data_IF_706172466729
#
_entry.id   IF_706172466729
#
_cell.length_a   1.000
_cell.length_b   1.000
_cell.length_c   1.000
_cell.angle_alpha   90.00
_cell.angle_beta   90.00
_cell.angle_gamma   90.00
#
_symmetry.space_group_name_H-M   'P 1'
#
loop_
_entity.id
_entity.type
_entity.pdbx_description
1 polymer ?
#
# COMPACT_ATOMS: atom_id res chain seq x y z
N UNK A 1 -43.27 18.99 -37.89
CA UNK A 1 -42.40 18.32 -38.00
C UNK A 1 -41.22 18.45 -36.98
N UNK A 2 -41.21 17.47 -35.69
CA UNK A 2 -40.51 17.77 -34.62
C UNK A 2 -39.42 16.58 -34.67
N UNK A 3 -37.92 17.24 -34.96
CA UNK A 3 -36.56 16.86 -34.74
C UNK A 3 -36.40 16.36 -33.40
N UNK A 4 -36.40 15.32 -33.08
CA UNK A 4 -36.03 14.88 -31.20
C UNK A 4 -34.36 14.70 -31.61
N UNK A 5 -34.04 15.25 -31.08
CA UNK A 5 -32.47 15.37 -30.96
C UNK A 5 -32.10 14.20 -29.86
N UNK A 6 -31.66 12.88 -30.22
CA UNK A 6 -31.17 12.16 -29.64
C UNK A 6 -29.79 12.13 -28.98
N UNK A 7 -29.53 12.68 -27.40
CA UNK A 7 -28.22 12.58 -27.26
C UNK A 7 -27.47 11.21 -27.19
N UNK A 8 -26.43 11.26 -27.79
CA UNK A 8 -25.77 10.11 -27.79
C UNK A 8 -24.73 9.82 -26.27
N UNK A 9 -25.26 9.16 -25.52
CA UNK A 9 -24.59 8.64 -24.22
C UNK A 9 -23.31 8.00 -25.28
N UNK A 10 -22.12 8.86 -25.04
CA UNK A 10 -20.59 8.00 -24.92
C UNK A 10 -20.17 7.54 -23.91
N UNK A 11 -20.81 6.08 -24.10
CA UNK A 11 -19.93 5.30 -22.74
C UNK A 11 -18.78 4.89 -23.04
N UNK A 12 -17.92 5.88 -22.44
CA UNK A 12 -16.78 5.48 -22.11
C UNK A 12 -16.20 4.07 -21.41
N UNK A 13 -16.13 3.49 -21.65
CA UNK A 13 -16.16 2.06 -20.52
C UNK A 13 -13.99 2.63 -20.30
N UNK A 14 -14.35 3.91 -19.44
CA UNK A 14 -13.10 4.14 -18.89
C UNK A 14 -13.17 3.57 -17.06
N UNK A 15 -11.91 2.58 -16.79
CA UNK A 15 -11.84 2.54 -15.88
C UNK A 15 -11.78 3.17 -14.51
N UNK A 16 -12.56 3.50 -14.20
CA UNK A 16 -12.49 3.79 -12.32
C UNK A 16 -11.49 3.64 -12.00
N UNK A 17 -10.29 4.94 -10.90
CA UNK A 17 -9.51 4.72 -9.90
C UNK A 17 -10.25 3.94 -8.61
N UNK A 18 -9.09 2.93 -8.51
CA UNK A 18 -9.37 2.05 -7.19
C UNK A 18 -9.35 3.21 -6.28
N UNK A 19 -7.95 3.93 -6.29
CA UNK A 19 -7.83 4.86 -5.42
C UNK A 19 -7.55 6.77 -6.40
N UNK A 20 -8.44 7.75 -5.99
CA UNK A 20 -8.33 8.88 -6.39
C UNK A 20 -8.07 10.23 -5.43
N UNK A 21 -6.97 10.89 -5.35
CA UNK A 21 -6.40 12.06 -4.89
C UNK A 21 -6.66 13.14 -5.83
N UNK A 22 -7.63 14.09 -4.71
CA UNK A 22 -7.32 15.80 -5.19
C UNK A 22 -7.24 16.72 -4.27
N UNK A 23 -6.74 17.29 -4.78
CA UNK A 23 -5.49 18.54 -3.84
C UNK A 23 -5.10 18.31 -2.95
N UNK A 24 -4.58 16.65 -2.57
CA UNK A 24 -3.95 16.88 -1.15
C UNK A 24 -3.37 17.43 -0.70
N UNK A 25 -3.68 18.11 0.52
CA UNK A 25 -1.97 18.83 1.23
C UNK A 25 -1.58 18.77 3.11
N UNK A 26 -0.85 18.16 2.70
CA UNK A 26 -0.61 17.87 4.61
C UNK A 26 0.49 19.07 4.74
N UNK A 27 -0.34 19.79 6.02
CA UNK A 27 1.09 20.58 6.32
C UNK A 27 1.43 19.83 7.88
N UNK A 28 2.10 20.00 8.51
CA UNK A 28 2.76 19.16 10.43
C UNK A 28 2.81 20.77 10.72
N UNK A 29 2.62 20.43 11.98
CA UNK A 29 2.61 21.77 13.03
C UNK A 29 2.17 23.02 12.17
N UNK A 30 0.70 23.41 11.72
CA UNK A 30 0.90 24.40 11.17
C UNK A 30 0.10 25.44 12.01
N UNK A 31 0.80 26.73 11.57
CA UNK A 31 0.16 27.90 12.67
C UNK A 31 1.31 27.67 13.43
N UNK A 32 2.68 27.48 13.27
CA UNK A 32 3.45 27.50 14.43
C UNK A 32 5.03 27.59 13.24
N UNK A 33 6.09 28.04 14.36
CA UNK A 33 7.35 28.39 13.68
C UNK A 33 7.94 27.32 12.79
N UNK A 34 7.79 26.21 13.37
CA UNK A 34 7.99 25.10 12.73
C UNK A 34 7.11 24.14 11.53
N UNK A 35 6.39 25.06 11.34
CA UNK A 35 5.25 24.76 10.37
C UNK A 35 5.74 24.22 9.06
N UNK A 36 5.88 22.63 8.17
CA UNK A 36 6.36 22.34 7.25
C UNK A 36 5.07 21.94 6.73
N UNK A 37 5.25 21.62 5.25
CA UNK A 37 4.06 21.24 4.05
C UNK A 37 4.73 19.85 3.45
N UNK A 38 4.03 18.56 3.69
CA UNK A 38 5.18 17.34 3.46
C UNK A 38 4.55 16.71 2.37
N UNK A 39 3.31 17.55 2.27
CA UNK A 39 2.35 16.77 0.58
C UNK A 39 1.81 18.46 0.45
N UNK A 40 1.45 18.96 -0.65
CA UNK A 40 0.90 20.23 -1.48
C UNK A 40 0.34 19.92 -2.63
N UNK A 41 -1.06 19.81 -2.88
CA UNK A 41 -1.90 19.96 -3.78
C UNK A 41 -1.42 19.01 -4.80
N UNK A 42 -1.51 17.64 -4.32
CA UNK A 42 -1.05 16.06 -4.64
C UNK A 42 -2.50 16.01 -5.48
N UNK A 43 -2.39 15.66 -6.61
CA UNK A 43 -3.59 14.96 -7.20
C UNK A 43 -2.79 13.99 -8.01
N UNK A 44 -3.09 12.80 -7.84
CA UNK A 44 -3.20 11.26 -8.74
C UNK A 44 -4.19 10.30 -8.35
N UNK A 45 -4.37 9.41 -9.89
CA UNK A 45 -5.65 8.53 -9.42
C UNK A 45 -4.34 6.97 -9.68
N UNK A 46 -4.73 6.47 -9.12
CA UNK A 46 -4.41 5.00 -9.29
C UNK A 46 -5.54 3.71 -9.44
N UNK A 47 -4.95 3.03 -10.55
CA UNK A 47 -5.87 2.27 -11.23
C UNK A 47 -5.79 0.71 -10.74
N UNK A 48 -7.34 0.11 -10.56
CA UNK A 48 -7.32 -1.25 -10.15
C UNK A 48 -5.80 -2.49 -11.20
N UNK A 49 -5.76 -3.11 -9.78
CA UNK A 49 -4.47 -4.21 -10.42
C UNK A 49 -3.40 -3.34 -11.04
N UNK A 50 -3.01 -2.16 -10.51
CA UNK A 50 -1.81 -1.62 -10.47
C UNK A 50 -0.51 -2.22 -10.28
N UNK A 51 0.57 -2.13 -10.40
CA UNK A 51 1.59 -1.97 -9.31
C UNK A 51 2.66 -0.86 -9.67
N UNK A 52 2.34 0.26 -9.19
CA UNK A 52 3.31 1.32 -8.62
C UNK A 52 4.10 1.53 -8.01
N UNK A 53 5.15 2.07 -8.26
CA UNK A 53 6.49 2.54 -7.57
C UNK A 53 6.00 3.94 -7.43
N UNK A 54 6.48 4.18 -5.86
CA UNK A 54 6.80 5.95 -5.23
C UNK A 54 7.95 5.86 -5.06
N UNK A 55 8.82 7.00 -5.84
CA UNK A 55 10.72 7.37 -5.64
C UNK A 55 10.55 8.81 -5.28
N UNK A 56 11.46 8.99 -4.65
CA UNK A 56 12.08 10.46 -4.14
C UNK A 56 12.71 10.60 -3.57
N UNK A 57 13.38 12.11 -2.96
CA UNK A 57 14.47 11.68 -1.97
C UNK A 57 13.68 11.52 -1.01
N UNK A 58 14.87 11.50 0.00
CA UNK A 58 14.37 11.37 1.62
C UNK A 58 13.55 12.70 2.21
N UNK A 59 12.50 13.09 2.98
CA UNK A 59 11.73 14.00 3.16
C UNK A 59 10.87 15.12 1.93
N UNK A 60 10.91 13.99 0.83
CA UNK A 60 10.11 14.48 -0.68
C UNK A 60 8.43 14.27 -0.36
N UNK A 61 8.44 13.80 0.63
CA UNK A 61 6.66 13.21 1.20
C UNK A 61 5.94 12.05 1.01
N UNK A 62 6.86 11.14 0.37
CA UNK A 62 6.27 9.71 0.02
C UNK A 62 5.84 8.89 1.75
N UNK A 63 6.29 8.74 2.72
CA UNK A 63 5.66 8.25 3.50
C UNK A 63 4.44 9.07 4.06
N UNK A 64 4.21 10.27 4.30
CA UNK A 64 3.22 10.63 4.32
C UNK A 64 2.26 10.75 2.97
N UNK A 65 2.33 10.86 2.17
CA UNK A 65 1.39 10.56 0.86
C UNK A 65 0.85 8.77 1.57
N UNK A 66 1.68 8.13 1.25
CA UNK A 66 1.19 6.44 1.92
C UNK A 66 0.40 6.32 3.24
N UNK A 67 0.73 7.18 4.08
CA UNK A 67 -0.20 7.07 4.77
C UNK A 67 -1.86 7.92 5.03
N UNK A 68 -1.87 8.78 4.19
CA UNK A 68 -3.20 9.12 3.68
C UNK A 68 -4.00 8.18 3.06
N UNK A 69 -2.96 7.27 2.17
CA UNK A 69 -3.85 6.39 1.67
C UNK A 69 -4.72 5.59 2.54
N UNK A 70 -3.53 5.09 2.97
CA UNK A 70 -4.44 3.93 4.19
C UNK A 70 -5.53 4.67 5.75
N UNK A 71 -5.03 6.30 5.32
CA UNK A 71 -6.60 6.40 6.49
C UNK A 71 -5.93 6.58 7.75
N UNK A 72 -4.27 6.54 7.71
CA UNK A 72 -3.43 7.04 9.05
C UNK A 72 -3.67 8.36 9.76
N UNK A 73 -3.40 9.13 8.61
CA UNK A 73 -3.13 10.74 8.45
C UNK A 73 -4.08 11.30 7.39
N UNK A 74 -5.23 12.20 8.15
CA UNK A 74 -6.36 12.58 7.72
C UNK A 74 -5.66 14.45 7.00
N UNK A 75 -6.05 14.50 6.06
CA UNK A 75 -5.46 15.83 4.91
C UNK A 75 -5.84 16.63 5.84
N UNK A 76 -4.84 17.99 6.05
CA UNK A 76 -5.11 19.35 5.98
C UNK A 76 -6.18 19.71 4.98
N UNK A 77 -5.87 19.77 3.45
CA UNK A 77 -6.92 20.05 2.81
C UNK A 77 -7.44 18.74 1.76
N UNK A 78 -7.91 19.42 0.54
CA UNK A 78 -7.89 18.00 -0.25
C UNK A 78 -8.74 16.08 0.03
N UNK A 79 -9.30 15.90 -0.91
CA UNK A 79 -9.83 14.27 -0.57
C UNK A 79 -9.02 13.56 -1.28
N UNK A 80 -9.47 12.36 -0.75
CA UNK A 80 -8.94 11.13 -1.18
C UNK A 80 -10.53 9.58 -0.97
N UNK A 81 -10.47 9.45 -2.36
CA UNK A 81 -11.59 8.52 -2.83
C UNK A 81 -10.61 7.15 -3.05
N UNK A 82 -11.53 6.41 -2.29
CA UNK A 82 -11.30 4.75 -2.49
C UNK A 82 -12.77 4.04 -3.17
N UNK A 83 -12.95 3.63 -4.25
CA UNK A 83 -13.75 2.72 -4.97
C UNK A 83 -14.74 4.21 -5.24
N UNK A 84 -14.69 5.24 -5.26
CA UNK A 84 -15.09 6.62 -5.35
C UNK A 84 -16.00 7.00 -4.23
N UNK A 85 -15.72 6.79 -2.69
CA UNK A 85 -15.82 6.95 -1.84
C UNK A 85 -14.86 7.81 -0.88
N UNK A 86 -15.28 9.39 -0.53
CA UNK A 86 -14.49 9.63 0.56
C UNK A 86 -14.08 9.08 1.27
N UNK A 87 -12.69 8.72 1.74
CA UNK A 87 -12.13 7.72 2.82
C UNK A 87 -12.50 8.88 4.34
N UNK A 88 -12.88 9.98 4.28
CA UNK A 88 -12.65 10.46 5.62
C UNK A 88 -14.27 10.94 5.38
N UNK A 89 -15.13 11.09 4.56
CA UNK A 89 -16.56 11.47 4.86
C UNK A 89 -17.80 10.75 6.38
N UNK A 90 -17.13 9.71 6.76
CA UNK A 90 -17.55 9.02 7.87
C UNK A 90 -16.43 8.87 8.84
N UNK A 91 -15.80 9.36 9.96
CA UNK A 91 -14.57 8.90 10.02
C UNK A 91 -14.14 7.76 10.97
N UNK A 92 -15.69 7.01 11.40
CA UNK A 92 -16.24 5.75 11.92
C UNK A 92 -15.67 4.76 11.07
N UNK A 93 -15.61 4.78 9.58
CA UNK A 93 -15.60 4.05 8.58
C UNK A 93 -14.49 3.60 8.18
N UNK A 94 -13.32 4.74 8.80
CA UNK A 94 -11.95 4.34 8.76
C UNK A 94 -11.29 2.96 8.82
N UNK A 95 -12.24 2.64 9.65
CA UNK A 95 -10.74 1.13 10.29
C UNK A 95 -11.39 0.36 9.15
N UNK A 96 -12.58 0.48 8.22
CA UNK A 96 -13.06 -0.73 7.03
C UNK A 96 -11.81 0.25 5.63
N UNK A 97 -11.59 1.07 5.23
CA UNK A 97 -10.50 1.46 4.57
C UNK A 97 -9.27 0.48 4.77
N UNK A 98 -8.61 0.71 5.75
CA UNK A 98 -7.58 0.38 6.58
C UNK A 98 -7.55 -1.50 5.99
N UNK A 99 -8.73 -2.39 5.92
CA UNK A 99 -9.10 -3.75 5.94
C UNK A 99 -8.23 -3.41 4.17
N UNK A 100 -8.93 -2.32 3.63
CA UNK A 100 -8.96 -1.97 1.84
C UNK A 100 -7.56 -1.97 1.58
N UNK A 101 -6.94 -0.97 2.51
CA UNK A 101 -5.42 -0.28 1.67
C UNK A 101 -4.48 -1.04 3.15
N UNK A 102 -4.05 -1.93 2.45
CA UNK A 102 -2.94 -2.55 3.72
C UNK A 102 -1.67 -1.92 3.37
N UNK A 103 -0.97 -1.71 4.81
CA UNK A 103 0.24 -0.98 4.82
C UNK A 103 1.22 -1.48 5.78
N UNK A 104 2.53 -1.88 4.72
CA UNK A 104 3.71 -2.42 5.57
C UNK A 104 4.67 -1.05 5.43
N UNK A 105 4.70 -1.00 6.60
CA UNK A 105 6.06 -0.14 7.18
C UNK A 105 6.99 -0.36 7.01
N UNK A 106 8.18 0.63 7.00
CA UNK A 106 9.82 0.40 7.06
C UNK A 106 9.97 -0.27 8.53
N UNK A 107 10.65 -1.13 8.52
CA UNK A 107 11.37 -1.99 9.26
C UNK A 107 9.85 -2.77 9.94
N UNK A 108 9.06 -3.28 9.73
CA UNK A 108 8.31 -4.16 9.59
C UNK A 108 8.18 -5.08 10.88
N UNK A 109 9.05 -5.93 11.02
CA UNK A 109 9.48 -6.40 11.90
C UNK A 109 9.79 -6.04 13.48
N UNK A 110 9.53 -4.66 13.77
CA UNK A 110 9.69 -4.27 15.31
C UNK A 110 7.87 -4.37 15.94
N UNK A 111 7.30 -4.05 14.54
CA UNK A 111 5.63 -4.41 14.65
C UNK A 111 5.23 -5.66 15.07
N UNK A 112 5.59 -6.96 15.49
CA UNK A 112 5.70 -7.83 15.67
C UNK A 112 5.50 -8.11 17.42
N UNK A 113 4.23 -8.71 17.83
CA UNK A 113 3.91 -8.65 19.04
C UNK A 113 2.96 -9.71 20.26
N UNK A 114 2.34 -10.46 19.47
CA UNK A 114 1.80 -11.81 20.00
C UNK A 114 2.76 -12.83 19.79
N UNK A 115 1.82 -14.06 20.80
CA UNK A 115 3.13 -14.93 21.52
C UNK A 115 3.89 -16.18 20.05
N UNK A 116 2.49 -16.04 19.04
CA UNK A 116 2.82 -16.86 17.89
C UNK A 116 3.06 -16.42 17.11
N UNK A 117 3.74 -17.24 15.75
CA UNK A 117 3.30 -16.42 14.20
C UNK A 117 2.09 -16.11 13.84
N UNK A 118 1.73 -17.15 14.37
CA UNK A 118 -0.03 -17.99 13.66
C UNK A 118 -0.63 -16.63 14.44
N UNK A 119 -0.35 -16.37 15.20
CA UNK A 119 -1.60 -15.26 16.04
C UNK A 119 -0.82 -13.73 15.66
N UNK A 120 -0.15 -13.54 15.41
CA UNK A 120 0.58 -12.34 14.53
C UNK A 120 -0.15 -11.64 13.41
N UNK A 121 0.08 -13.09 12.45
CA UNK A 121 -0.61 -13.08 11.20
C UNK A 121 -2.34 -13.18 10.89
N UNK A 122 -3.25 -13.78 12.21
CA UNK A 122 -4.07 -13.96 12.27
C UNK A 122 -4.28 -12.80 12.61
N UNK A 123 -4.08 -11.26 13.38
CA UNK A 123 -4.34 -10.40 13.75
C UNK A 123 -5.38 -9.39 13.16
N UNK A 124 -5.01 -9.04 12.22
CA UNK A 124 -5.65 -8.84 11.18
C UNK A 124 -6.57 -9.08 10.58
N UNK A 125 -6.90 -10.59 9.81
CA UNK A 125 -7.86 -10.78 9.76
C UNK A 125 -9.68 -11.24 11.39
N UNK A 126 -8.55 -11.38 11.68
CA UNK A 126 -9.39 -11.57 13.71
C UNK A 126 -10.14 -10.08 13.73
N UNK A 127 -9.21 -9.62 13.67
CA UNK A 127 -10.11 -7.74 13.50
C UNK A 127 -11.03 -7.47 12.59
N UNK A 128 -10.96 -8.20 11.03
CA UNK A 128 -11.87 -7.73 10.50
C UNK A 128 -13.30 -8.85 10.86
N UNK A 129 -13.63 -10.03 12.01
CA UNK A 129 -14.52 -10.49 12.35
C UNK A 129 -14.73 -11.73 11.72
N UNK A 130 -13.58 -12.38 10.52
CA UNK A 130 -13.90 -13.47 10.45
C UNK A 130 -14.10 -14.67 11.10
N UNK A 131 -14.89 -15.93 10.81
CA UNK A 131 -14.76 -17.41 10.90
C UNK A 131 -13.19 -17.52 11.25
N UNK A 132 -13.21 -18.76 12.37
CA UNK A 132 -12.08 -19.33 12.69
C UNK A 132 -11.52 -20.24 11.05
N UNK A 133 -12.28 -20.42 10.40
CA UNK A 133 -11.34 -21.56 9.11
C UNK A 133 -11.48 -20.89 8.37
N UNK A 134 -11.63 -19.46 8.50
CA UNK A 134 -11.07 -18.54 6.64
C UNK A 134 -10.13 -17.98 7.41
N UNK A 135 -9.86 -17.56 8.78
CA UNK A 135 -8.89 -17.11 9.39
C UNK A 135 -7.46 -18.18 9.45
N UNK A 136 -7.82 -19.19 9.66
CA UNK A 136 -6.89 -20.32 9.53
C UNK A 136 -6.49 -20.61 8.31
N UNK A 137 -7.29 -20.50 7.45
CA UNK A 137 -6.82 -20.33 5.00
C UNK A 137 -6.03 -18.97 5.19
N UNK A 138 -6.66 -18.13 5.48
CA UNK A 138 -5.44 -17.03 5.60
C UNK A 138 -3.86 -17.11 6.07
N UNK A 139 -4.49 -17.22 7.23
CA UNK A 139 -2.74 -17.26 7.62
C UNK A 139 -2.08 -18.32 6.85
N UNK A 140 -2.11 -19.35 6.70
CA UNK A 140 -1.37 -20.57 6.21
C UNK A 140 -1.33 -20.21 4.61
N UNK A 141 -1.87 -19.62 3.74
CA UNK A 141 -1.72 -19.16 2.66
C UNK A 141 -1.09 -17.88 3.00
N UNK A 142 -1.55 -17.08 3.36
CA UNK A 142 -0.10 -15.73 3.18
C UNK A 142 0.96 -16.29 4.07
N UNK A 143 1.13 -17.20 4.73
CA UNK A 143 2.75 -17.65 5.40
C UNK A 143 3.40 -18.27 4.06
N UNK A 144 2.51 -18.94 3.40
CA UNK A 144 3.13 -19.86 2.54
C UNK A 144 3.84 -18.81 1.35
N UNK A 145 2.61 -17.90 0.91
CA UNK A 145 3.17 -16.96 -0.33
C UNK A 145 4.83 -16.39 0.12
N UNK A 146 4.60 -15.92 1.43
CA UNK A 146 5.96 -14.93 1.94
C UNK A 146 7.21 -16.19 2.45
N UNK A 147 6.82 -17.36 1.66
CA UNK A 147 7.63 -18.72 2.52
C UNK A 147 8.22 -18.43 3.59
N UNK A 148 7.17 -18.99 4.15
CA UNK A 148 7.30 -19.36 5.39
C UNK A 148 6.71 -20.96 5.95
N UNK A 149 8.07 -21.49 6.60
CA UNK A 149 7.89 -22.92 7.05
C UNK A 149 6.71 -23.28 7.87
N UNK A 150 5.89 -23.93 7.71
CA UNK A 150 4.51 -23.94 8.57
C UNK A 150 4.71 -24.42 10.00
N UNK A 151 5.93 -25.35 10.28
CA UNK A 151 6.48 -25.08 11.29
C UNK A 151 7.45 -24.32 12.34
N UNK A 152 7.45 -22.90 11.64
CA UNK A 152 7.55 -21.53 12.11
C UNK A 152 6.21 -21.32 12.86
N UNK A 153 4.85 -21.49 12.21
CA UNK A 153 3.65 -20.19 12.57
C UNK A 153 3.64 -20.80 14.31
N UNK A 154 3.99 -21.99 14.79
CA UNK A 154 3.79 -21.89 16.57
C UNK A 154 4.90 -21.71 17.13
N UNK A 155 5.71 -20.86 16.39
CA UNK A 155 7.02 -20.61 17.36
C UNK A 155 6.64 -19.05 17.77
N UNK A 156 7.43 -18.69 18.65
CA UNK A 156 7.34 -16.79 18.61
C UNK A 156 8.26 -16.32 17.69
N UNK A 157 7.28 -14.67 17.68
CA UNK A 157 7.90 -14.71 16.45
C UNK A 157 9.67 -13.69 17.11
N UNK A 158 9.92 -14.02 18.35
CA UNK A 158 10.80 -13.28 19.06
C UNK A 158 12.20 -14.48 18.41
N UNK A 159 11.60 -15.89 18.42
CA UNK A 159 12.77 -16.60 18.40
C UNK A 159 13.20 -16.46 16.93
N UNK A 160 12.58 -15.64 15.28
CA UNK A 160 12.87 -16.01 14.22
C UNK A 160 13.94 -14.65 14.09
N UNK A 161 14.75 -15.11 13.01
CA UNK A 161 16.11 -14.48 12.24
C UNK A 161 15.10 -12.92 11.97
N UNK A 162 15.95 -11.70 11.30
CA UNK A 162 15.49 -10.49 11.09
C UNK A 162 14.61 -11.27 9.86
N UNK A 163 14.96 -11.52 8.77
CA UNK A 163 14.03 -11.89 7.45
C UNK A 163 13.15 -12.74 7.73
N UNK A 164 12.88 -13.87 8.74
CA UNK A 164 11.66 -14.09 8.96
C UNK A 164 10.65 -13.35 9.77
N UNK A 165 10.98 -12.77 10.89
CA UNK A 165 10.00 -11.42 11.65
C UNK A 165 9.68 -10.63 10.35
N UNK A 166 10.25 -10.49 8.94
CA UNK A 166 9.81 -9.18 8.44
C UNK A 166 8.89 -9.93 7.35
N UNK A 167 8.94 -11.22 6.88
CA UNK A 167 8.06 -11.72 6.17
C UNK A 167 6.64 -12.37 7.13
N UNK A 168 6.75 -12.52 8.76
CA UNK A 168 5.64 -12.84 9.52
C UNK A 168 4.82 -11.30 9.06
N UNK A 169 5.21 -10.54 9.43
CA UNK A 169 4.92 -9.12 9.49
C UNK A 169 4.00 -8.59 7.83
N UNK A 170 5.17 -8.91 7.04
CA UNK A 170 4.02 -8.80 5.80
C UNK A 170 2.91 -9.42 5.32
N UNK A 171 3.09 -10.95 5.74
CA UNK A 171 2.15 -12.06 5.87
C UNK A 171 0.92 -11.72 6.76
N UNK A 172 1.03 -10.62 7.67
CA UNK A 172 0.04 -10.23 8.35
C UNK A 172 -0.79 -9.16 7.74
N UNK A 173 -0.41 -8.22 6.56
CA UNK A 173 -0.98 -7.17 6.28
C UNK A 173 -1.50 -8.56 5.12
N UNK A 174 -1.41 -9.15 3.86
CA UNK A 174 -1.44 -9.87 3.21
C UNK A 174 -2.65 -10.77 3.77
N UNK A 175 -2.73 -11.11 4.70
CA UNK A 175 -3.78 -12.03 5.25
C UNK A 175 -5.42 -11.75 5.61
N UNK A 176 -5.16 -9.99 5.80
CA UNK A 176 -6.26 -9.51 5.64
C UNK A 176 -7.16 -9.46 3.84
N UNK A 177 -6.15 -9.85 2.89
CA UNK A 177 -6.70 -9.66 1.74
C UNK A 177 -6.89 -8.06 0.89
N UNK A 178 -5.84 -7.49 1.68
CA UNK A 178 -6.38 -5.76 0.69
C UNK A 178 -6.51 -5.79 -1.09
N UNK A 179 -7.28 -5.00 -0.90
CA UNK A 179 -7.75 -4.90 -2.60
C UNK A 179 -5.94 -4.20 -3.18
N UNK A 180 -5.71 -3.02 -1.82
CA UNK A 180 -4.44 -2.02 -2.37
C UNK A 180 -3.25 -2.36 -1.29
N UNK A 181 -2.21 -2.80 -1.39
CA UNK A 181 -0.95 -3.15 -0.71
C UNK A 181 0.07 -2.23 -0.86
N UNK A 182 0.55 -1.82 0.49
CA UNK A 182 1.46 -0.16 0.06
C UNK A 182 2.75 -1.18 0.97
N UNK A 183 3.68 -0.83 0.71
CA UNK A 183 4.82 -1.43 1.17
C UNK A 183 6.04 -0.02 1.07
N UNK A 184 5.91 0.27 2.30
CA UNK A 184 7.15 1.24 2.28
C UNK A 184 8.62 0.76 2.80
N UNK A 185 9.81 0.85 2.06
CA UNK A 185 10.91 0.22 1.88
C UNK A 185 10.95 -1.28 2.10
N UNK A 186 10.52 -2.36 1.80
CA UNK A 186 9.78 -3.94 2.47
C UNK A 186 11.22 -4.37 1.96
N UNK A 187 11.99 -3.79 1.44
CA UNK A 187 13.42 -4.26 1.11
C UNK A 187 14.81 -3.90 2.41
N UNK A 188 14.86 -2.84 2.72
CA UNK A 188 15.68 -2.19 3.28
C UNK A 188 16.43 -2.76 4.35
N UNK A 189 17.84 -2.32 4.35
CA UNK A 189 18.59 -3.44 5.14
C UNK A 189 18.69 -5.18 4.80
N UNK A 190 18.26 -5.61 3.64
CA UNK A 190 17.89 -7.22 3.06
C UNK A 190 19.60 -7.23 2.28
N UNK A 191 19.95 -8.32 2.63
CA UNK A 191 21.05 -8.52 1.50
C UNK A 191 20.23 -9.07 0.33
N UNK A 192 21.47 -8.97 -0.75
CA UNK A 192 20.48 -9.27 -2.47
C UNK A 192 19.68 -10.23 -2.86
N UNK A 193 20.15 -11.13 -1.99
CA UNK A 193 19.26 -12.30 -2.07
C UNK A 193 18.00 -12.14 -1.70
N UNK A 194 18.06 -11.34 -0.10
CA UNK A 194 16.89 -11.57 0.51
C UNK A 194 15.48 -10.59 0.22
N UNK A 195 16.29 -9.30 -0.76
CA UNK A 195 15.34 -8.28 -1.68
C UNK A 195 14.66 -8.99 -2.75
N UNK A 196 15.47 -9.83 -3.47
CA UNK A 196 14.94 -10.58 -4.45
C UNK A 196 13.55 -11.03 -4.55
N UNK A 197 13.79 -11.93 -3.27
CA UNK A 197 13.13 -13.38 -2.47
C UNK A 197 11.53 -12.45 -2.28
N UNK A 198 11.81 -11.03 -1.51
CA UNK A 198 10.76 -10.06 -1.31
C UNK A 198 9.99 -9.53 -1.95
N UNK A 199 10.70 -9.30 -3.41
CA UNK A 199 9.84 -9.14 -4.39
C UNK A 199 9.32 -9.60 -5.41
N UNK A 200 10.69 -11.13 -5.71
CA UNK A 200 9.34 -12.28 -5.89
C UNK A 200 8.16 -12.12 -5.70
N UNK A 201 8.02 -12.30 -3.79
CA UNK A 201 6.98 -13.01 -3.23
C UNK A 201 6.03 -11.86 -3.48
N UNK A 202 6.00 -10.32 -3.44
CA UNK A 202 5.51 -9.15 -3.33
C UNK A 202 4.52 -9.86 -4.94
N UNK A 203 5.64 -9.68 -6.27
CA UNK A 203 4.73 -9.98 -7.56
C UNK A 203 4.05 -11.04 -7.87
N UNK A 204 4.34 -12.32 -6.84
CA UNK A 204 3.40 -13.37 -6.93
C UNK A 204 2.04 -13.00 -6.23
N UNK A 205 2.31 -12.43 -4.97
CA UNK A 205 0.67 -11.80 -4.52
C UNK A 205 -0.27 -10.73 -5.45
N UNK A 206 0.42 -10.17 -6.12
CA UNK A 206 -0.10 -9.25 -7.29
C UNK A 206 -0.49 -10.22 -8.13
N UNK A 207 -0.12 -10.29 -8.72
CA UNK A 207 -0.23 -11.76 -9.89
C UNK A 207 -1.70 -12.57 -9.27
N UNK A 208 -1.54 -13.28 -8.51
CA UNK A 208 -2.25 -14.41 -8.09
C UNK A 208 -3.74 -13.51 -7.66
N UNK A 209 -3.83 -12.38 -6.74
CA UNK A 209 -4.97 -11.64 -6.42
C UNK A 209 -4.99 -10.56 -7.08
N UNK A 210 -5.01 -10.16 -8.00
CA UNK A 210 -4.88 -9.04 -8.77
C UNK A 210 -5.19 -7.89 -8.12
N UNK A 211 -3.99 -7.81 -6.78
CA UNK A 211 -4.42 -6.66 -5.84
C UNK A 211 -3.39 -5.60 -6.72
N UNK A 212 -4.20 -3.93 -6.37
CA UNK A 212 -3.32 -2.87 -6.59
C UNK A 212 -1.61 -3.29 -5.35
N UNK A 213 -0.68 -3.18 -5.93
CA UNK A 213 0.31 -2.75 -5.47
C UNK A 213 1.25 -1.28 -5.45
N UNK A 214 1.61 -1.22 -4.26
CA UNK A 214 2.27 0.60 -4.35
C UNK A 214 3.14 0.41 -3.40
N UNK A 215 4.79 0.06 -3.90
CA UNK A 215 5.87 -0.14 -3.67
C UNK A 215 6.63 1.54 -3.74
N UNK A 216 6.82 1.96 -2.84
CA UNK A 216 7.92 2.69 -1.88
C UNK A 216 9.31 1.95 -1.90
N UNK A 217 10.44 2.53 -2.89
CA UNK A 217 11.68 2.50 -2.53
C UNK A 217 12.68 3.50 -2.70
N UNK A 218 13.76 3.50 -2.03
CA UNK A 218 14.83 4.54 -2.59
C UNK A 218 15.64 3.82 -4.29
N UNK A 219 15.96 2.48 -4.30
CA UNK A 219 16.12 1.98 -5.21
C UNK A 219 15.93 1.82 -6.69
N UNK A 220 16.63 2.75 -7.43
CA UNK A 220 15.84 2.64 -8.86
C UNK A 220 15.79 1.69 -9.41
N UNK A 221 16.90 0.57 -9.13
CA UNK A 221 16.78 -0.46 -9.93
C UNK A 221 15.86 -1.23 -9.36
N UNK A 222 14.88 -1.70 -7.98
CA UNK A 222 14.22 -2.35 -7.82
C UNK A 222 13.10 -1.96 -8.45
N UNK A 223 12.51 -0.27 -8.40
CA UNK A 223 11.44 0.26 -9.37
C UNK A 223 11.64 -0.20 -10.57
N UNK A 224 12.40 0.15 -11.73
CA UNK A 224 12.38 -0.06 -12.81
C UNK A 224 11.91 -1.81 -13.06
N UNK A 225 12.94 -2.75 -12.45
CA UNK A 225 12.70 -4.16 -12.51
C UNK A 225 11.20 -4.62 -12.53
N UNK A 226 10.15 -4.08 -11.81
CA UNK A 226 8.92 -4.41 -10.96
C UNK A 226 8.21 -4.07 -10.89
N UNK A 227 7.22 -2.36 -11.86
CA UNK A 227 6.54 -1.41 -11.67
C UNK A 227 6.44 -1.34 -12.97
N UNK A 228 5.18 -1.45 -12.96
CA UNK A 228 4.63 -0.75 -14.76
C UNK A 228 4.28 0.80 -14.93
N UNK A 229 4.42 1.41 -13.63
CA UNK A 229 4.59 2.97 -13.52
C UNK A 229 5.05 3.54 -12.17
N UNK A 230 6.20 4.82 -12.26
CA UNK A 230 6.33 5.54 -11.18
C UNK A 230 5.98 6.54 -11.07
N UNK A 231 5.95 7.00 -10.29
CA UNK A 231 5.39 8.50 -9.47
C UNK A 231 7.07 8.68 -8.48
N UNK A 232 7.32 9.95 -9.40
CA UNK A 232 8.37 10.48 -9.03
C UNK A 232 7.65 11.92 -7.61
N UNK A 233 8.14 11.65 -6.19
CA UNK A 233 7.25 12.58 -5.54
C UNK A 233 9.09 13.98 -5.25
N UNK A 234 8.98 14.87 -5.44
CA UNK A 234 9.66 16.15 -4.88
C UNK A 234 8.92 16.64 -4.59
N UNK A 235 9.84 17.76 -3.31
CA UNK A 235 9.38 18.87 -2.81
C UNK A 235 8.04 18.94 -2.03
N UNK A 236 7.69 17.95 -1.47
CA UNK A 236 6.10 17.44 -1.48
C UNK A 236 5.05 17.79 -2.77
N UNK A 237 5.88 17.46 -4.16
CA UNK A 237 4.83 17.70 -4.55
C UNK A 237 5.37 16.24 -5.67
N UNK A 238 3.61 15.78 -6.82
CA UNK A 238 4.35 15.12 -7.35
C UNK A 238 5.12 15.43 -9.00
N UNK A 239 6.13 15.33 -8.99
CA UNK A 239 7.18 15.76 -9.94
C UNK A 239 6.90 15.37 -11.42
N UNK A 240 7.10 13.91 -11.37
CA UNK A 240 6.76 13.02 -12.59
C UNK A 240 5.50 11.77 -12.53
N UNK A 241 5.03 11.75 -13.42
CA UNK A 241 4.13 10.22 -13.47
C UNK A 241 4.73 9.77 -14.60
N UNK A 242 4.75 8.17 -14.81
CA UNK A 242 5.31 7.61 -15.97
C UNK A 242 5.54 6.40 -16.08
N UNK A 243 5.65 5.99 -16.88
CA UNK A 243 6.07 4.27 -17.28
C UNK A 243 7.88 4.46 -16.47
N UNK A 244 8.23 3.06 -16.53
CA UNK A 244 9.84 3.17 -16.46
C UNK A 244 10.79 3.67 -17.19
N UNK A 245 10.57 3.90 -18.63
CA UNK A 245 11.09 4.47 -19.83
C UNK A 245 11.11 5.94 -19.76
N UNK A 246 9.94 6.11 -19.19
CA UNK A 246 9.96 7.86 -19.32
C UNK A 246 10.34 8.53 -17.95
N UNK A 247 10.77 7.98 -17.29
CA UNK A 247 11.06 8.41 -15.86
C UNK A 247 12.71 8.32 -15.67
N UNK A 248 13.07 7.27 -16.26
CA UNK A 248 14.48 6.97 -16.24
C UNK A 248 14.87 7.24 -17.79
N UNK A 249 14.64 7.88 -18.96
CA UNK A 249 14.92 8.27 -20.13
C UNK A 249 15.87 9.52 -20.04
#
# INVERSE_FOLDING_TARGET
MRCTGGSAQKGSNELEPIIRIEQLTHTYSAGTPFQRSAVDGVELDIMPGEFLGVIGHTGSGKSTLIQHLNGLLKPTQGHIYLNGKDIWADPKQIRQVRFQVGLVFQYPEYQLFEETVYKDIAFGPGNMGLDKEEIDRRVRESARMVGLAEELLEKSPFDLSGGQKRRVAIAGVMAMEPKVLILDEPTAGLDPRGRDEILAQIRAYHETKRATVILVSHSMEEIARNVGRIVVMRDAHVYMDGTPRQVFA
#
